data_IF_634479739374
#
_entry.id   IF_634479739374
#
_cell.length_a   1.000
_cell.length_b   1.000
_cell.length_c   1.000
_cell.angle_alpha   90.00
_cell.angle_beta   90.00
_cell.angle_gamma   90.00
#
_symmetry.space_group_name_H-M   'P 1'
#
loop_
_entity.id
_entity.type
_entity.pdbx_description
1 polymer ?
#
# COMPACT_ATOMS: atom_id res chain seq x y z
N UNK A 1 21.83 -8.21 9.35
CA UNK A 1 20.67 -7.43 8.55
C UNK A 1 20.70 -7.60 7.22
N UNK A 2 20.00 -7.98 6.52
CA UNK A 2 19.23 -7.99 4.84
C UNK A 2 18.85 -6.46 4.64
N UNK A 3 18.81 -5.89 3.78
CA UNK A 3 18.35 -4.87 3.27
C UNK A 3 16.73 -4.41 3.83
N UNK A 4 16.23 -5.58 3.11
CA UNK A 4 15.08 -5.96 4.77
C UNK A 4 14.96 -4.99 5.73
N UNK A 5 15.24 -5.64 7.01
CA UNK A 5 15.42 -5.53 8.61
C UNK A 5 15.69 -3.98 8.12
N UNK A 6 16.93 -3.38 7.66
CA UNK A 6 17.47 -2.14 8.00
C UNK A 6 16.10 -1.21 6.94
N UNK A 7 15.79 -1.49 5.98
CA UNK A 7 14.53 -0.56 5.48
C UNK A 7 13.33 -0.16 6.70
N UNK A 8 12.73 -1.85 7.28
CA UNK A 8 11.77 -1.46 8.41
C UNK A 8 12.35 -1.06 9.49
N UNK A 9 13.35 -1.20 10.41
CA UNK A 9 14.34 -0.61 11.03
C UNK A 9 14.16 1.43 10.47
N UNK A 10 14.12 1.55 9.34
CA UNK A 10 14.52 2.80 9.21
C UNK A 10 12.81 3.52 8.99
N UNK A 11 11.92 2.69 8.59
CA UNK A 11 10.84 3.35 8.46
C UNK A 11 9.61 3.40 9.62
N UNK A 12 10.71 2.48 10.60
CA UNK A 12 10.10 2.49 11.94
C UNK A 12 10.86 3.47 13.17
N UNK A 13 11.79 4.47 12.57
CA UNK A 13 11.94 5.76 13.41
C UNK A 13 11.40 6.58 12.10
N UNK A 14 10.74 6.38 11.07
CA UNK A 14 9.97 7.67 10.39
C UNK A 14 8.77 7.91 11.10
N UNK A 15 8.39 9.25 11.67
CA UNK A 15 7.44 9.32 12.21
C UNK A 15 5.99 9.71 11.24
N UNK A 16 4.87 10.21 11.83
CA UNK A 16 3.52 10.34 11.05
C UNK A 16 3.56 10.58 9.90
N UNK A 17 2.79 10.45 8.73
CA UNK A 17 2.84 11.04 7.64
C UNK A 17 1.52 11.07 6.88
N UNK A 18 1.27 11.81 5.80
CA UNK A 18 0.12 12.22 5.40
C UNK A 18 0.23 11.81 3.77
N UNK A 19 -0.65 10.98 3.41
CA UNK A 19 -0.60 10.35 1.83
C UNK A 19 -2.02 10.45 1.62
N UNK A 20 -2.14 11.46 0.21
CA UNK A 20 -3.44 11.41 -0.25
C UNK A 20 -4.78 12.04 0.53
N UNK A 21 -3.98 13.11 1.55
CA UNK A 21 -4.86 13.11 2.58
C UNK A 21 -5.31 12.55 3.70
N UNK A 22 -4.58 11.08 3.69
CA UNK A 22 -5.04 10.35 4.99
C UNK A 22 -3.63 10.40 5.33
N UNK A 23 -4.31 10.73 7.07
CA UNK A 23 -2.71 10.66 8.21
C UNK A 23 -2.18 9.24 8.14
N UNK A 24 -1.24 8.43 7.80
CA UNK A 24 -0.68 7.48 8.43
C UNK A 24 0.44 7.42 9.66
N UNK A 25 0.04 6.66 10.78
CA UNK A 25 1.37 6.16 11.69
C UNK A 25 1.90 5.66 11.40
N UNK A 26 3.11 6.08 12.38
CA UNK A 26 4.57 5.23 12.54
C UNK A 26 4.02 4.09 12.25
N UNK A 27 5.11 3.10 11.18
CA UNK A 27 5.18 2.05 11.36
C UNK A 27 6.09 1.26 12.44
N UNK A 28 5.37 0.54 13.62
CA UNK A 28 6.11 0.32 14.61
C UNK A 28 5.26 -1.29 15.13
N UNK A 29 6.48 -2.17 15.66
CA UNK A 29 6.13 -3.51 16.15
C UNK A 29 4.97 -3.98 16.52
N UNK A 30 3.82 -2.94 16.74
CA UNK A 30 2.37 -2.95 16.23
C UNK A 30 1.86 -3.28 15.03
N UNK A 31 2.39 -2.56 14.29
CA UNK A 31 1.84 -2.40 12.96
C UNK A 31 2.69 -4.06 11.99
N UNK A 32 3.70 -4.41 12.65
CA UNK A 32 4.19 -5.70 12.41
C UNK A 32 3.57 -6.65 12.61
N UNK A 33 2.95 -6.39 13.88
CA UNK A 33 2.29 -8.10 14.73
C UNK A 33 0.91 -7.51 14.04
N UNK A 34 0.17 -6.42 13.90
CA UNK A 34 -0.77 -6.42 12.89
C UNK A 34 -0.90 -7.73 11.52
N UNK A 35 0.36 -6.75 10.65
CA UNK A 35 0.38 -7.49 9.30
C UNK A 35 0.71 -9.08 9.38
N UNK A 36 1.11 -9.68 10.75
CA UNK A 36 1.77 -11.05 11.06
C UNK A 36 0.22 -11.92 10.76
N UNK A 37 -0.90 -10.78 11.87
CA UNK A 37 -2.23 -11.58 12.37
C UNK A 37 -2.77 -11.76 11.02
N UNK A 38 -2.84 -10.65 10.19
CA UNK A 38 -3.31 -10.32 9.15
C UNK A 38 -3.25 -11.51 8.05
N UNK A 39 -1.96 -11.81 8.12
CA UNK A 39 -0.91 -12.75 7.05
C UNK A 39 -0.55 -11.85 6.18
N UNK A 40 -0.13 -10.61 6.02
CA UNK A 40 0.26 -9.83 4.86
C UNK A 40 2.16 -10.26 4.79
N UNK A 41 2.27 -11.08 3.82
CA UNK A 41 3.53 -11.58 3.56
C UNK A 41 4.48 -10.86 3.40
N UNK A 42 4.16 -9.50 2.48
CA UNK A 42 5.47 -8.10 2.12
C UNK A 42 5.83 -6.97 3.05
N UNK A 43 4.79 -7.80 4.35
CA UNK A 43 5.42 -6.63 5.63
C UNK A 43 5.87 -8.20 6.71
N UNK A 44 5.03 -9.15 6.92
CA UNK A 44 5.36 -10.13 8.19
C UNK A 44 6.46 -11.31 7.78
N UNK A 45 6.54 -11.45 6.51
CA UNK A 45 7.53 -12.87 6.71
C UNK A 45 8.33 -12.25 5.20
N UNK A 46 9.69 -13.34 5.34
CA UNK A 46 10.43 -13.46 4.45
C UNK A 46 9.99 -13.67 3.49
N UNK A 47 9.98 -13.12 2.22
CA UNK A 47 9.14 -13.70 0.90
C UNK A 47 9.83 -15.11 0.38
N UNK A 48 9.29 -16.44 0.81
CA UNK A 48 9.94 -17.65 0.31
C UNK A 48 9.86 -17.32 -1.39
N UNK A 49 10.86 -17.82 -2.26
CA UNK A 49 10.75 -18.08 -3.34
C UNK A 49 9.36 -18.14 -4.05
N UNK A 50 7.90 -18.32 -3.34
CA UNK A 50 6.96 -18.22 -4.14
C UNK A 50 6.73 -17.13 -3.95
N UNK A 51 6.29 -16.45 -5.32
CA UNK A 51 5.54 -15.59 -6.04
C UNK A 51 4.28 -15.37 -5.05
N UNK A 52 3.49 -14.00 -4.74
CA UNK A 52 2.43 -14.12 -4.86
C UNK A 52 1.36 -13.97 -5.55
N UNK A 53 0.20 -14.27 -5.45
CA UNK A 53 -0.87 -14.63 -6.38
C UNK A 53 -1.29 -13.17 -6.68
N UNK A 54 -1.58 -13.09 -8.33
CA UNK A 54 -1.79 -12.02 -8.98
C UNK A 54 -3.13 -11.18 -8.62
N UNK A 55 -2.71 -9.87 -7.95
CA UNK A 55 -4.10 -9.57 -6.95
C UNK A 55 -3.91 -9.78 -5.43
N UNK A 56 -2.90 -10.50 -4.85
CA UNK A 56 -2.72 -10.38 -3.55
C UNK A 56 -1.31 -9.61 -2.83
N UNK A 57 -0.82 -8.35 -3.89
CA UNK A 57 -0.14 -7.71 -3.94
C UNK A 57 -0.71 -6.31 -3.17
N UNK A 58 -1.55 -5.80 -4.08
CA UNK A 58 -2.76 -4.82 -3.60
C UNK A 58 -3.53 -4.76 -2.57
N UNK A 59 -3.86 -6.15 -2.48
CA UNK A 59 -4.60 -6.64 -1.29
C UNK A 59 -4.01 -6.24 0.01
N UNK A 60 -2.62 -6.46 -0.04
CA UNK A 60 -2.04 -6.62 1.26
C UNK A 60 -1.51 -5.06 1.35
N UNK A 61 -1.41 -4.28 0.38
CA UNK A 61 -0.92 -2.86 0.41
C UNK A 61 -2.06 -2.25 0.74
N UNK A 62 -3.81 -2.72 0.68
CA UNK A 62 -4.95 -2.03 1.27
C UNK A 62 -4.64 -2.43 2.10
N UNK A 63 -4.86 -3.52 3.15
CA UNK A 63 -4.97 -3.80 4.43
C UNK A 63 -4.05 -3.17 5.11
N UNK A 64 -2.84 -2.91 4.66
CA UNK A 64 -1.53 -2.28 5.78
C UNK A 64 -1.94 -0.92 5.47
N UNK A 65 -2.67 -0.37 5.14
CA UNK A 65 -2.68 1.39 4.76
C UNK A 65 -3.94 1.64 5.92
N UNK A 66 -5.33 0.51 5.76
CA UNK A 66 -5.88 -0.01 6.84
C UNK A 66 -5.48 0.52 7.83
N UNK A 67 -4.29 -0.76 8.44
CA UNK A 67 -3.58 -1.02 9.93
C UNK A 67 -3.07 0.45 10.21
N UNK A 68 -2.69 1.71 9.15
CA UNK A 68 -1.93 2.65 9.42
C UNK A 68 -2.94 3.64 9.74
N UNK A 69 -4.27 3.90 9.26
CA UNK A 69 -5.01 4.59 8.76
C UNK A 69 -6.28 4.97 10.03
N UNK A 70 -7.07 3.60 9.59
CA UNK A 70 -7.62 3.22 10.68
C UNK A 70 -8.03 3.79 11.95
N UNK A 71 -9.35 4.37 12.78
CA UNK A 71 -8.82 4.46 14.27
C UNK A 71 -8.37 2.90 14.81
N UNK A 72 -7.05 3.50 15.41
CA UNK A 72 -6.09 2.48 16.68
C UNK A 72 -7.18 1.45 17.35
N UNK A 73 -8.18 1.63 17.87
CA UNK A 73 -9.18 0.97 18.51
C UNK A 73 -10.09 0.07 17.56
N UNK A 74 -10.40 0.62 16.93
CA UNK A 74 -11.14 0.07 15.56
C UNK A 74 -10.38 -1.18 15.09
N UNK A 75 -9.10 -1.36 14.50
CA UNK A 75 -8.14 -1.89 14.16
C UNK A 75 -7.84 -2.62 15.22
N UNK A 76 -7.65 -2.68 16.46
CA UNK A 76 -7.25 -3.87 17.70
C UNK A 76 -8.62 -4.35 17.71
N UNK A 77 -9.61 -4.04 17.36
CA UNK A 77 -10.61 -4.57 18.04
C UNK A 77 -11.11 -5.64 16.54
N UNK A 78 -11.08 -5.46 15.43
CA UNK A 78 -10.98 -6.20 14.40
C UNK A 78 -10.16 -7.19 14.85
N UNK A 79 -8.62 -6.65 14.55
CA UNK A 79 -7.84 -8.09 14.86
C UNK A 79 -8.16 -9.26 16.31
N UNK A 80 -9.00 -8.55 17.16
CA UNK A 80 -9.13 -9.47 18.12
C UNK A 80 -10.29 -10.21 18.05
N UNK A 81 -11.44 -9.95 17.10
CA UNK A 81 -12.31 -10.53 16.80
C UNK A 81 -12.13 -11.72 15.56
N UNK A 82 -11.20 -11.42 15.03
CA UNK A 82 -10.48 -12.53 14.12
C UNK A 82 -10.12 -11.99 12.73
N UNK A 83 -9.26 -12.70 12.30
CA UNK A 83 -8.61 -12.47 10.93
C UNK A 83 -9.82 -11.45 9.44
N UNK A 84 -11.13 -12.50 9.64
CA UNK A 84 -11.80 -12.37 8.89
C UNK A 84 -12.75 -11.00 9.31
N UNK A 85 -13.21 -11.22 10.44
CA UNK A 85 -13.60 -9.67 10.44
C UNK A 85 -12.54 -8.17 10.45
N UNK A 86 -10.99 -8.52 10.14
CA UNK A 86 -10.61 -7.13 9.70
C UNK A 86 -10.17 -7.34 8.33
N UNK A 87 -10.10 -8.51 7.97
CA UNK A 87 -10.54 -8.10 6.35
C UNK A 87 -12.24 -7.38 5.70
N UNK A 88 -12.96 -8.02 6.36
CA UNK A 88 -14.49 -7.25 6.86
C UNK A 88 -14.14 -5.32 6.22
N UNK A 89 -13.27 -4.78 7.48
CA UNK A 89 -12.96 -3.88 7.61
C UNK A 89 -12.13 -3.21 6.79
N UNK A 90 -11.19 -4.53 5.78
CA UNK A 90 -10.00 -3.69 4.92
C UNK A 90 -10.96 -3.48 3.77
N UNK A 91 -11.91 -4.32 3.42
CA UNK A 91 -12.74 -4.55 1.96
C UNK A 91 -13.79 -2.88 2.20
N UNK A 92 -14.19 -2.90 3.46
CA UNK A 92 -15.21 -1.57 3.65
C UNK A 92 -14.07 -0.23 3.28
N UNK A 93 -12.96 -0.11 4.04
CA UNK A 93 -11.78 0.84 3.73
C UNK A 93 -11.83 0.79 2.59
N UNK A 94 -11.15 0.00 1.83
CA UNK A 94 -11.03 0.05 0.08
C UNK A 94 -12.08 0.35 -0.88
N UNK A 95 -13.32 0.25 -0.79
CA UNK A 95 -14.59 1.08 -1.26
C UNK A 95 -14.00 2.61 -0.90
N UNK A 96 -14.10 3.30 -0.38
CA UNK A 96 -13.28 4.18 0.06
C UNK A 96 -12.13 4.74 -0.34
N UNK A 97 -11.12 4.05 -0.96
CA UNK A 97 -9.89 4.37 -1.64
C UNK A 97 -10.33 4.40 -3.57
N UNK A 98 -10.00 5.44 -4.02
CA UNK A 98 -9.57 5.97 -5.28
C UNK A 98 -8.63 5.36 -5.80
N UNK A 99 -8.34 5.37 -7.41
CA UNK A 99 -7.01 4.20 -7.49
C UNK A 99 -5.85 5.71 -7.86
N UNK A 100 -5.73 7.18 -7.45
CA UNK A 100 -5.48 8.33 -7.58
C UNK A 100 -4.56 7.50 -5.80
N UNK A 101 -5.35 7.43 -5.41
CA UNK A 101 -5.72 7.32 -3.84
C UNK A 101 -4.27 5.86 -3.52
N UNK A 102 -4.52 5.06 -4.05
CA UNK A 102 -3.89 3.95 -3.88
C UNK A 102 -2.57 3.73 -4.04
N UNK A 103 -2.27 4.27 -5.61
CA UNK A 103 -0.96 4.59 -6.30
C UNK A 103 -0.07 5.60 -5.52
N UNK A 104 -0.51 6.47 -4.66
CA UNK A 104 0.05 7.24 -3.65
C UNK A 104 0.54 6.91 -2.26
N UNK A 105 -0.40 5.50 -1.85
CA UNK A 105 -0.22 4.81 -0.92
C UNK A 105 0.84 3.48 -1.43
N UNK A 106 0.78 2.97 -2.70
CA UNK A 106 1.68 2.18 -3.09
C UNK A 106 3.50 2.48 -3.42
N UNK A 107 3.51 3.84 -3.72
CA UNK A 107 5.10 5.02 -4.18
C UNK A 107 5.17 5.03 -2.29
N UNK A 108 4.53 5.40 -1.40
CA UNK A 108 4.81 5.32 -0.15
C UNK A 108 5.05 3.97 0.89
N UNK A 109 4.76 2.80 0.31
CA UNK A 109 4.55 1.83 0.62
C UNK A 109 6.25 0.97 0.03
N UNK A 110 6.52 1.35 -1.14
CA UNK A 110 7.80 0.83 -1.61
C UNK A 110 8.99 2.15 -1.02
N UNK A 111 8.76 3.21 -0.57
CA UNK A 111 9.61 3.52 0.05
C UNK A 111 10.27 3.69 1.18
N UNK A 112 8.70 2.76 2.16
CA UNK A 112 8.95 2.29 3.24
C UNK A 112 10.25 0.75 3.23
N UNK A 113 9.96 -0.07 2.34
CA UNK A 113 10.59 -1.12 1.51
C UNK A 113 11.17 -1.21 0.08
N UNK A 114 12.00 -0.65 -0.20
CA UNK A 114 13.52 -0.90 -1.57
C UNK A 114 12.90 -2.42 -1.01
N UNK A 115 12.06 -3.28 -0.83
CA UNK A 115 11.67 -4.75 -1.12
C UNK A 115 10.49 -4.77 -1.03
N UNK A 116 9.44 -4.52 -1.63
CA UNK A 116 8.27 -5.12 -2.52
C UNK A 116 9.22 -5.15 -4.21
N UNK A 117 9.45 -6.25 -4.46
CA UNK A 117 10.07 -6.69 -5.67
C UNK A 117 9.79 -5.81 -6.90
N UNK A 118 11.03 -5.12 -7.71
CA UNK A 118 10.38 -4.56 -9.18
C UNK A 118 9.28 -5.04 -9.46
N UNK A 119 8.06 -4.66 -9.56
CA UNK A 119 6.75 -4.42 -10.24
C UNK A 119 5.32 -4.31 -9.51
N UNK A 120 5.68 -2.66 -9.59
CA UNK A 120 4.30 -1.70 -9.86
C UNK A 120 4.77 -0.53 -10.51
N UNK A 121 3.67 -0.31 -11.99
CA UNK A 121 3.52 1.16 -12.27
C UNK A 121 4.64 0.29 -13.75
N UNK A 122 4.82 -0.15 -14.88
CA UNK A 122 4.65 0.79 -16.25
C UNK A 122 3.58 1.33 -16.13
N UNK A 123 4.45 2.74 -16.36
CA UNK A 123 4.03 4.27 -16.59
C UNK A 123 3.55 3.83 -18.08
N UNK A 124 2.39 3.67 -18.71
CA UNK A 124 1.70 4.14 -19.40
C UNK A 124 1.71 5.64 -19.81
N UNK A 125 2.49 6.33 -20.83
CA UNK A 125 2.55 8.19 -20.55
C UNK A 125 1.12 8.05 -20.81
N UNK A 126 0.36 8.96 -20.40
CA UNK A 126 -1.00 9.66 -20.65
C UNK A 126 -0.46 10.78 -22.00
N UNK A 127 -0.29 10.16 -23.22
CA UNK A 127 -0.09 11.15 -24.36
C UNK A 127 -1.69 12.45 -23.77
N UNK A 128 -1.21 13.47 -23.55
CA UNK A 128 -1.63 14.88 -23.08
C UNK A 128 -1.76 15.57 -24.76
N UNK A 129 -3.57 15.66 -24.72
CA UNK A 129 -4.15 15.96 -25.54
C UNK A 129 -3.66 17.39 -25.90
N UNK A 130 -3.22 17.94 -27.43
CA UNK A 130 -4.27 18.84 -28.06
C UNK A 130 -3.20 20.24 -28.31
N UNK A 131 -2.41 20.70 -29.53
CA UNK A 131 -3.22 21.85 -29.93
C UNK A 131 -3.36 22.09 -31.26
N UNK A 132 -4.23 22.63 -32.11
CA UNK A 132 -4.65 23.08 -33.08
C UNK A 132 -3.74 23.81 -33.92
N UNK A 133 -3.96 23.57 -35.02
CA UNK A 133 -3.98 24.52 -36.22
C UNK A 133 -4.05 23.58 -37.64
N UNK A 134 -5.20 23.81 -38.54
CA UNK A 134 -5.30 23.43 -39.58
C UNK A 134 -4.94 24.26 -40.56
N UNK A 135 -4.57 24.49 -41.82
CA UNK A 135 -5.34 24.17 -42.77
C UNK A 135 -5.26 23.82 -44.10
N UNK A 136 -6.59 23.52 -44.95
CA UNK A 136 -6.72 22.34 -45.91
C UNK A 136 -6.07 22.72 -47.29
N UNK A 137 -6.03 21.92 -48.08
CA UNK A 137 -5.70 21.93 -49.25
C UNK A 137 -6.00 20.54 -50.15
N UNK A 138 -6.63 21.07 -51.01
CA UNK A 138 -7.25 20.18 -52.36
C UNK A 138 -5.95 19.58 -53.09
N UNK A 139 -5.67 19.06 -53.74
CA UNK A 139 -5.67 18.59 -55.41
C UNK A 139 -5.47 16.78 -55.21
#
# INVERSE_FOLDING_TARGET
MNDRDNALADGMLDGPKEVAGIELRPFTLGSLQAARKLGLRMFAEELSDDELEPGQEESEMIAFAWIQSAPLPEVLRSLRAGKDEAWAKVDEFAFGLDMDKFQLFAQELEKLGGMVGETIVEVVPKDKQGKEDSPPGKS
#
